data_IF_154115458380
#
_entry.id   IF_154115458380
#
_cell.length_a   1.000
_cell.length_b   1.000
_cell.length_c   1.000
_cell.angle_alpha   90.00
_cell.angle_beta   90.00
_cell.angle_gamma   90.00
#
_symmetry.space_group_name_H-M   'P 1'
#
loop_
_entity.id
_entity.type
_entity.pdbx_description
1 polymer ?
#
# COMPACT_ATOMS: atom_id res chain seq x y z
N UNK A 1 16.92 -9.86 5.26
CA UNK A 1 15.37 -10.51 4.55
C UNK A 1 16.01 -11.63 4.25
N UNK A 2 15.86 -12.82 4.32
CA UNK A 2 16.07 -13.81 4.01
C UNK A 2 15.33 -14.67 2.96
N UNK A 3 16.17 -15.22 2.41
CA UNK A 3 15.58 -16.26 1.03
C UNK A 3 15.53 -17.34 1.62
N UNK A 4 13.79 -17.51 1.04
CA UNK A 4 12.95 -18.89 1.51
C UNK A 4 13.27 -19.84 0.02
N UNK A 5 13.39 -19.07 -0.92
CA UNK A 5 14.00 -19.81 -2.32
C UNK A 5 13.76 -18.60 -3.03
N UNK A 6 14.64 -19.06 -4.68
CA UNK A 6 14.94 -18.32 -5.77
C UNK A 6 15.51 -19.79 -6.82
N UNK A 7 15.01 -18.79 -7.89
CA UNK A 7 15.43 -19.81 -9.32
C UNK A 7 15.17 -18.80 -10.73
N UNK A 8 15.31 -19.08 -11.73
CA UNK A 8 14.73 -18.67 -12.56
C UNK A 8 13.62 -19.44 -13.47
N UNK A 9 12.80 -18.34 -14.11
CA UNK A 9 11.82 -19.05 -15.08
C UNK A 9 12.12 -19.54 -16.44
N UNK A 10 11.68 -20.36 -16.89
CA UNK A 10 11.76 -21.32 -18.37
C UNK A 10 10.50 -21.64 -18.39
N UNK A 11 10.65 -21.99 -19.61
CA UNK A 11 9.12 -22.64 -20.39
C UNK A 11 8.16 -23.75 -19.61
N UNK A 12 9.71 -24.40 -18.87
CA UNK A 12 9.29 -26.19 -17.98
C UNK A 12 8.88 -25.09 -16.37
N UNK A 13 9.65 -23.82 -15.93
CA UNK A 13 9.13 -23.39 -14.45
C UNK A 13 8.63 -22.17 -14.42
N UNK A 14 7.12 -22.45 -14.58
CA UNK A 14 6.78 -20.74 -14.87
C UNK A 14 6.33 -20.28 -13.30
N UNK A 15 5.54 -18.99 -13.31
CA UNK A 15 5.33 -18.74 -12.08
C UNK A 15 4.47 -19.11 -11.12
N UNK A 16 3.52 -20.16 -12.05
CA UNK A 16 2.43 -20.60 -11.46
C UNK A 16 3.03 -21.83 -10.49
N UNK A 17 4.20 -22.36 -11.01
CA UNK A 17 4.36 -23.36 -10.34
C UNK A 17 5.05 -22.98 -8.86
N UNK A 18 5.84 -21.93 -8.69
CA UNK A 18 6.18 -20.95 -7.55
C UNK A 18 5.17 -20.31 -6.63
N UNK A 19 3.92 -19.93 -7.30
CA UNK A 19 2.84 -19.62 -6.27
C UNK A 19 2.51 -21.20 -6.08
N UNK A 20 2.32 -22.33 -6.64
CA UNK A 20 1.75 -23.57 -6.14
C UNK A 20 2.97 -23.90 -5.13
N UNK A 21 3.95 -23.85 -4.92
CA UNK A 21 4.47 -24.55 -4.05
C UNK A 21 5.00 -23.36 -2.53
N UNK A 22 4.35 -22.14 -3.06
CA UNK A 22 4.26 -21.07 -1.88
C UNK A 22 3.15 -21.93 -0.77
N UNK A 23 2.14 -22.16 -2.21
CA UNK A 23 0.63 -22.58 -1.74
C UNK A 23 0.97 -23.93 -0.41
N UNK A 24 1.54 -24.68 -0.81
CA UNK A 24 1.77 -26.20 -0.33
C UNK A 24 2.95 -26.30 0.75
N UNK A 25 3.96 -24.93 0.83
CA UNK A 25 4.39 -24.54 2.11
C UNK A 25 3.84 -24.25 3.02
N UNK A 26 2.78 -23.58 2.50
CA UNK A 26 1.99 -22.14 3.70
C UNK A 26 3.10 -21.42 4.48
N UNK A 27 3.84 -20.37 4.25
CA UNK A 27 4.85 -20.34 5.22
C UNK A 27 4.21 -19.39 5.77
N UNK A 28 3.99 -18.84 7.57
CA UNK A 28 3.91 -17.71 8.05
C UNK A 28 4.26 -16.53 8.00
N UNK A 29 3.28 -15.90 7.48
CA UNK A 29 3.83 -14.44 7.86
C UNK A 29 3.92 -13.80 6.52
N UNK A 30 4.89 -12.51 6.22
CA UNK A 30 4.98 -11.99 5.11
C UNK A 30 5.86 -12.27 3.87
N UNK A 31 5.41 -12.65 2.58
CA UNK A 31 7.09 -13.09 1.84
C UNK A 31 6.61 -12.03 0.78
N UNK A 32 8.06 -11.87 0.01
CA UNK A 32 8.28 -11.09 -0.71
C UNK A 32 8.31 -11.62 -2.01
N UNK A 33 7.37 -12.12 -2.97
CA UNK A 33 8.18 -12.62 -4.28
C UNK A 33 8.54 -11.30 -5.30
N UNK A 34 9.77 -11.23 -5.43
CA UNK A 34 10.50 -10.64 -6.80
C UNK A 34 10.69 -11.23 -7.86
N UNK A 35 10.13 -10.81 -9.04
CA UNK A 35 10.71 -11.01 -10.42
C UNK A 35 11.31 -10.23 -11.22
N UNK A 36 12.30 -10.87 -11.81
CA UNK A 36 13.24 -9.72 -12.35
C UNK A 36 13.49 -10.21 -14.19
N UNK A 37 12.96 -9.32 -15.01
CA UNK A 37 13.14 -9.77 -16.40
C UNK A 37 14.70 -9.22 -17.13
N UNK A 38 14.83 -10.04 -18.18
CA UNK A 38 16.02 -9.39 -19.08
C UNK A 38 15.94 -7.87 -19.87
N UNK A 39 14.75 -7.41 -19.68
CA UNK A 39 14.53 -6.49 -20.58
C UNK A 39 14.58 -5.18 -19.02
N UNK A 40 13.95 -5.83 -18.22
CA UNK A 40 13.49 -5.01 -17.19
C UNK A 40 12.42 -4.41 -16.85
N UNK A 41 11.68 -4.31 -18.35
CA UNK A 41 10.68 -3.78 -18.39
C UNK A 41 9.24 -4.13 -17.63
N UNK A 42 9.55 -5.38 -16.95
CA UNK A 42 8.28 -5.76 -16.08
C UNK A 42 9.16 -6.69 -14.71
N UNK A 43 9.97 -5.90 -14.08
CA UNK A 43 10.42 -6.32 -12.46
C UNK A 43 9.98 -5.72 -12.00
N UNK A 44 9.34 -6.33 -10.71
CA UNK A 44 8.40 -6.15 -9.42
C UNK A 44 8.92 -6.79 -8.85
N UNK A 45 7.44 -6.77 -7.81
CA UNK A 45 7.24 -7.48 -6.38
C UNK A 45 5.96 -7.98 -6.01
N UNK A 46 5.98 -9.13 -5.90
CA UNK A 46 4.55 -9.23 -5.10
C UNK A 46 4.47 -9.65 -3.37
N UNK A 47 3.83 -9.03 -2.95
CA UNK A 47 3.41 -9.50 -1.54
C UNK A 47 2.49 -10.46 -0.90
N UNK A 48 2.91 -11.75 -0.68
CA UNK A 48 1.71 -12.13 -0.17
C UNK A 48 1.79 -12.40 1.51
N UNK A 49 0.78 -13.24 1.81
CA UNK A 49 0.90 -13.10 3.24
C UNK A 49 0.10 -14.43 3.78
N UNK A 50 1.04 -15.11 4.74
CA UNK A 50 0.38 -16.70 5.48
C UNK A 50 0.55 -17.62 4.14
N UNK A 51 1.04 -17.16 3.17
CA UNK A 51 1.22 -18.34 1.92
C UNK A 51 -0.15 -18.08 0.98
N UNK A 52 -1.39 -17.37 1.38
CA UNK A 52 -2.44 -17.41 0.95
C UNK A 52 -2.94 -16.18 0.10
N UNK A 53 -2.30 -15.57 1.00
CA UNK A 53 -3.43 -13.90 0.27
C UNK A 53 -2.27 -13.05 -0.66
N UNK A 54 -2.34 -13.00 -1.55
CA UNK A 54 -1.45 -11.57 -2.73
C UNK A 54 -2.38 -10.21 -1.82
N UNK A 55 -1.69 -9.12 -1.37
CA UNK A 55 -1.61 -8.33 -0.96
C UNK A 55 -1.34 -6.95 -0.99
N UNK A 56 -0.09 -6.85 -2.14
CA UNK A 56 0.23 -5.80 -2.85
C UNK A 56 1.37 -6.38 -4.09
N UNK A 57 0.79 -5.48 -5.09
CA UNK A 57 1.89 -5.83 -6.11
C UNK A 57 2.41 -4.51 -6.84
N UNK A 58 3.65 -4.46 -7.21
CA UNK A 58 4.55 -3.23 -7.87
C UNK A 58 5.35 -3.74 -8.48
N UNK A 59 5.75 -3.02 -9.99
CA UNK A 59 6.29 -3.08 -11.56
C UNK A 59 7.18 -2.02 -11.18
N UNK A 60 8.25 -2.26 -10.80
CA UNK A 60 9.51 -0.92 -10.51
C UNK A 60 9.50 0.31 -11.49
N UNK A 61 9.36 0.02 -12.47
CA UNK A 61 9.34 0.21 -13.89
C UNK A 61 8.61 1.55 -14.51
N UNK A 62 6.95 0.84 -13.93
CA UNK A 62 5.80 1.39 -14.25
C UNK A 62 5.13 2.05 -13.26
N UNK A 63 3.97 2.72 -13.61
CA UNK A 63 3.24 3.27 -12.28
C UNK A 63 2.48 2.36 -11.89
N UNK A 64 2.31 0.91 -12.74
CA UNK A 64 1.13 0.01 -12.52
C UNK A 64 1.20 -0.40 -10.76
N UNK A 65 0.29 -0.32 -10.02
CA UNK A 65 0.19 -1.18 -8.84
C UNK A 65 -1.07 -1.94 -8.58
N UNK A 66 -1.33 -2.64 -7.60
CA UNK A 66 -2.33 -3.65 -7.18
C UNK A 66 -2.41 -4.62 -8.28
N UNK A 67 -4.10 -4.46 -8.76
CA UNK A 67 -4.20 -5.87 -9.74
C UNK A 67 -3.39 -5.81 -10.99
N UNK A 68 -3.29 -4.95 -11.80
CA UNK A 68 -2.75 -4.60 -12.95
C UNK A 68 -1.43 -5.24 -13.20
N UNK A 69 -0.86 -4.72 -12.08
CA UNK A 69 0.64 -5.25 -11.45
C UNK A 69 0.97 -6.69 -11.39
N UNK A 70 -0.15 -7.49 -10.57
CA UNK A 70 -0.34 -8.62 -10.60
C UNK A 70 -0.10 -9.75 -11.80
N UNK A 71 -1.05 -9.00 -12.50
CA UNK A 71 -1.77 -9.81 -14.01
C UNK A 71 -0.49 -9.98 -14.70
N UNK A 72 0.15 -8.35 -14.83
CA UNK A 72 1.34 -8.21 -16.06
C UNK A 72 2.79 -9.18 -15.19
N UNK A 73 2.85 -9.54 -13.47
CA UNK A 73 4.15 -9.85 -13.30
C UNK A 73 3.79 -11.92 -13.52
N UNK A 74 2.32 -11.94 -12.97
CA UNK A 74 2.22 -13.34 -13.52
C UNK A 74 2.05 -13.89 -14.79
N UNK A 75 1.96 -12.93 -15.89
CA UNK A 75 1.96 -13.35 -17.23
C UNK A 75 3.75 -13.50 -18.01
N UNK A 76 4.57 -13.51 -16.88
CA UNK A 76 6.72 -13.26 -16.84
C UNK A 76 6.30 -14.88 -17.63
N UNK A 77 6.87 -15.24 -18.79
CA UNK A 77 7.26 -16.18 -19.36
C UNK A 77 8.84 -16.81 -18.76
N UNK A 78 9.88 -15.60 -18.76
CA UNK A 78 11.17 -15.74 -18.56
C UNK A 78 11.92 -14.46 -18.10
N UNK A 79 12.53 -14.72 -16.71
CA UNK A 79 13.13 -14.32 -16.10
C UNK A 79 13.50 -14.81 -14.30
N UNK A 80 14.12 -13.95 -13.62
CA UNK A 80 14.54 -14.49 -12.11
C UNK A 80 13.63 -14.03 -11.69
N UNK A 81 13.52 -15.05 -10.38
CA UNK A 81 12.61 -14.88 -9.38
C UNK A 81 13.27 -15.34 -8.21
N UNK A 82 12.48 -14.81 -7.11
CA UNK A 82 13.23 -14.49 -5.24
C UNK A 82 12.15 -14.16 -4.41
N UNK A 83 11.54 -15.65 -3.59
CA UNK A 83 11.07 -15.20 -2.94
C UNK A 83 11.73 -15.25 -1.40
N UNK A 84 11.46 -13.81 -0.85
CA UNK A 84 11.96 -13.51 0.33
C UNK A 84 11.22 -13.10 1.75
N UNK A 85 11.62 -13.20 2.71
CA UNK A 85 10.88 -13.45 3.85
C UNK A 85 11.53 -11.74 4.36
N UNK A 86 10.59 -10.80 4.41
CA UNK A 86 11.22 -9.34 4.52
C UNK A 86 11.34 -9.56 6.35
N UNK A 87 11.85 -8.43 7.24
CA UNK A 87 12.61 -8.59 8.27
C UNK A 87 11.18 -7.79 8.90
N UNK A 88 10.58 -7.69 10.23
CA UNK A 88 9.63 -6.87 10.89
C UNK A 88 9.97 -5.38 10.01
N UNK A 89 11.51 -4.91 10.56
CA UNK A 89 11.40 -3.58 10.78
C UNK A 89 12.11 -3.10 9.22
N UNK A 90 11.34 -3.92 7.98
CA UNK A 90 11.88 -3.58 6.73
C UNK A 90 10.82 -3.23 5.88
N UNK A 91 10.60 -1.79 6.24
CA UNK A 91 9.21 -1.32 5.99
C UNK A 91 8.56 -1.32 4.41
N UNK A 92 7.84 -2.75 4.08
CA UNK A 92 7.79 -2.71 2.67
C UNK A 92 6.86 -1.67 1.69
N UNK A 93 7.88 -0.99 0.92
CA UNK A 93 6.92 0.48 0.45
C UNK A 93 5.96 0.22 -0.73
N UNK A 94 5.59 -0.71 -0.48
CA UNK A 94 4.10 -1.27 -1.30
C UNK A 94 2.81 -1.22 -0.66
N UNK A 95 2.31 -0.41 -0.88
CA UNK A 95 1.09 -0.11 -0.58
C UNK A 95 -0.13 -1.70 0.04
N UNK A 96 -0.43 -1.41 0.71
CA UNK A 96 -1.22 -2.92 1.04
C UNK A 96 -2.61 -2.85 0.03
N UNK A 97 -2.91 -2.64 -1.21
CA UNK A 97 -4.21 -2.95 -1.75
C UNK A 97 -5.00 -3.35 -2.03
N UNK A 98 -4.39 -4.88 -2.30
CA UNK A 98 -5.29 -6.31 -2.61
C UNK A 98 -5.43 -6.88 -1.26
N UNK A 99 -6.04 -8.36 -1.96
CA UNK A 99 -6.83 -8.90 -0.69
C UNK A 99 -7.32 -9.95 -1.84
N UNK A 100 -6.42 -11.01 -2.32
CA UNK A 100 -6.50 -11.56 -3.91
C UNK A 100 -6.42 -13.46 -3.13
N UNK A 101 -7.11 -14.71 -2.80
CA UNK A 101 -6.93 -15.23 -2.53
C UNK A 101 -5.96 -16.27 -4.03
N UNK A 102 -4.83 -16.78 -3.12
CA UNK A 102 -3.64 -17.72 -3.98
C UNK A 102 -4.33 -18.63 -4.72
N UNK A 103 -5.12 -19.21 -4.26
CA UNK A 103 -5.95 -20.56 -4.11
C UNK A 103 -7.18 -20.07 -5.70
N UNK A 104 -7.45 -18.77 -5.78
CA UNK A 104 -8.13 -18.69 -7.06
C UNK A 104 -7.82 -18.21 -8.18
N UNK A 105 -6.21 -17.50 -8.39
CA UNK A 105 -5.57 -17.29 -8.68
C UNK A 105 -5.04 -18.25 -9.49
N UNK A 106 -4.25 -18.92 -8.94
CA UNK A 106 -3.53 -19.87 -9.62
C UNK A 106 -4.02 -21.19 -11.09
N UNK A 107 -5.20 -21.35 -10.54
CA UNK A 107 -6.07 -21.73 -11.92
C UNK A 107 -6.24 -21.25 -13.11
N UNK A 108 -6.46 -19.23 -12.83
CA UNK A 108 -6.20 -18.92 -13.85
C UNK A 108 -4.81 -18.30 -14.33
N UNK A 109 -3.85 -18.87 -13.96
CA UNK A 109 -2.53 -18.11 -14.84
C UNK A 109 -2.08 -18.95 -15.91
N UNK A 110 -1.48 -18.21 -16.78
CA UNK A 110 -1.22 -16.65 -16.85
C UNK A 110 -2.73 -15.73 -17.36
N UNK A 111 -3.54 -16.74 -18.08
CA UNK A 111 -4.57 -15.81 -18.66
C UNK A 111 -5.57 -14.87 -17.34
N UNK A 112 -5.06 -13.92 -16.77
CA UNK A 112 -6.03 -13.29 -15.62
C UNK A 112 -6.67 -12.49 -16.33
N UNK A 113 -8.52 -12.18 -15.33
CA UNK A 113 -9.31 -11.76 -16.10
C UNK A 113 -8.41 -10.22 -15.86
N UNK A 114 -9.29 -9.00 -16.99
CA UNK A 114 -8.92 -7.70 -16.78
C UNK A 114 -9.57 -6.76 -15.72
N UNK A 115 -10.27 -7.43 -15.01
CA UNK A 115 -10.93 -7.05 -13.64
C UNK A 115 -10.82 -8.35 -12.58
N UNK A 116 -10.56 -7.41 -11.30
CA UNK A 116 -10.57 -8.04 -10.50
C UNK A 116 -11.89 -8.67 -9.54
N UNK A 117 -13.03 -8.39 -10.61
CA UNK A 117 -14.19 -9.11 -9.83
C UNK A 117 -14.14 -10.17 -10.36
N UNK A 118 -14.88 -10.83 -8.65
CA UNK A 118 -15.01 -12.35 -8.29
C UNK A 118 -13.44 -13.18 -8.12
N UNK A 119 -12.73 -12.00 -7.79
CA UNK A 119 -11.34 -12.73 -7.13
C UNK A 119 -10.65 -12.53 -5.99
N UNK A 120 -11.33 -11.10 -5.54
CA UNK A 120 -11.48 -10.55 -4.18
C UNK A 120 -12.42 -11.52 -3.22
N UNK A 121 -11.89 -11.84 -2.37
CA UNK A 121 -12.69 -12.28 -1.35
C UNK A 121 -13.30 -11.08 -0.30
N UNK A 122 -14.48 -10.87 -0.92
CA UNK A 122 -15.68 -9.80 -0.17
C UNK A 122 -15.66 -10.38 1.19
N UNK A 123 -15.50 -11.60 1.73
CA UNK A 123 -15.45 -11.64 2.88
C UNK A 123 -14.67 -11.43 4.33
N UNK A 124 -13.40 -11.98 3.76
CA UNK A 124 -12.18 -11.18 4.39
C UNK A 124 -12.10 -9.96 3.98
N UNK A 125 -12.63 -9.22 2.85
CA UNK A 125 -12.46 -7.72 3.46
C UNK A 125 -12.97 -7.18 4.43
N UNK A 126 -14.74 -7.93 5.06
CA UNK A 126 -15.46 -7.34 5.74
C UNK A 126 -14.69 -7.68 7.14
N UNK A 127 -14.46 -8.76 6.94
CA UNK A 127 -13.57 -9.88 8.18
C UNK A 127 -12.44 -8.70 8.57
N UNK A 128 -11.64 -8.16 7.92
CA UNK A 128 -10.81 -7.04 8.15
C UNK A 128 -10.95 -5.42 8.92
N UNK A 129 -12.18 -5.49 8.08
CA UNK A 129 -13.20 -3.95 8.65
C UNK A 129 -13.54 -4.20 9.93
N UNK A 130 -14.42 -5.52 10.38
CA UNK A 130 -15.20 -5.52 11.12
C UNK A 130 -14.67 -6.75 12.19
N UNK A 131 -13.79 -7.33 11.72
CA UNK A 131 -13.35 -8.77 12.72
C UNK A 131 -12.82 -7.83 13.99
N UNK A 132 -13.35 -8.38 14.95
CA UNK A 132 -13.07 -8.42 16.31
C UNK A 132 -11.87 -7.96 17.04
N UNK A 133 -10.72 -7.52 16.30
CA UNK A 133 -9.67 -7.11 16.84
C UNK A 133 -9.26 -5.48 16.42
N UNK A 134 -10.29 -5.04 15.55
CA UNK A 134 -10.67 -3.17 15.47
C UNK A 134 -10.86 -2.57 16.35
N UNK A 135 -11.48 -3.67 17.71
CA UNK A 135 -11.51 -2.75 18.87
C UNK A 135 -11.37 -3.70 20.08
N UNK A 136 -9.75 -3.68 20.21
CA UNK A 136 -9.16 -4.02 21.11
C UNK A 136 -8.96 -2.73 21.73
N UNK A 137 -9.93 -2.62 22.96
CA UNK A 137 -8.87 -1.54 23.85
C UNK A 137 -7.93 -1.30 24.08
N UNK A 138 -7.12 -0.34 23.64
CA UNK A 138 -6.19 0.21 23.79
C UNK A 138 -6.15 0.49 25.27
N UNK A 139 -5.18 -0.77 25.91
CA UNK A 139 -4.80 -0.52 27.23
C UNK A 139 -4.02 0.48 27.52
N UNK A 140 -3.63 1.90 27.50
CA UNK A 140 -3.08 2.26 27.68
C UNK A 140 -3.12 1.83 29.39
N UNK A 141 -1.78 1.12 29.52
CA UNK A 141 -1.11 1.07 31.17
C UNK A 141 -0.18 2.19 31.05
N UNK A 142 -0.80 3.51 31.84
CA UNK A 142 0.02 4.21 31.76
C UNK A 142 1.04 3.75 34.20
N UNK A 143 2.14 3.18 33.03
CA UNK A 143 2.96 2.88 34.50
C UNK A 143 2.95 3.90 34.98
N UNK A 144 2.00 4.73 36.16
CA UNK A 144 2.19 5.67 37.34
C UNK A 144 3.24 5.29 37.88
N UNK A 145 4.40 6.15 37.55
CA UNK A 145 5.43 6.38 38.45
C UNK A 145 4.49 7.15 39.73
N UNK A 146 4.31 6.80 40.85
CA UNK A 146 3.96 7.35 42.08
C UNK A 146 5.12 8.22 42.49
N UNK A 147 5.62 9.58 42.01
CA UNK A 147 6.16 10.65 42.27
C UNK A 147 4.92 11.38 43.15
N UNK A 148 4.77 11.57 44.42
CA UNK A 148 4.17 11.83 45.58
C UNK A 148 3.86 13.64 45.33
N UNK A 149 2.90 14.11 44.72
CA UNK A 149 3.27 15.85 44.35
C UNK A 149 3.27 16.21 45.62
N UNK A 150 4.57 17.08 45.76
CA UNK A 150 5.33 17.95 47.08
C UNK A 150 4.63 19.02 46.24
N UNK A 151 3.43 19.57 46.63
CA UNK A 151 3.36 21.13 46.59
C UNK A 151 2.16 21.63 45.34
N UNK A 152 0.86 21.78 46.02
CA UNK A 152 -0.60 22.16 45.37
C UNK A 152 -0.30 23.29 44.54
N UNK A 153 0.66 24.22 44.63
CA UNK A 153 0.14 25.66 44.17
C UNK A 153 1.25 25.52 42.58
N UNK A 154 1.47 24.92 42.40
CA UNK A 154 2.81 24.95 40.72
C UNK A 154 1.49 24.81 39.77
N UNK A 155 0.28 24.49 39.58
CA UNK A 155 -0.47 24.49 38.32
C UNK A 155 -0.71 26.20 37.56
N UNK A 156 -0.65 26.92 38.07
CA UNK A 156 -0.50 28.17 37.45
C UNK A 156 0.82 28.73 36.74
N UNK A 157 1.43 27.95 37.26
CA UNK A 157 2.82 28.97 36.36
C UNK A 157 3.39 28.39 34.85
N UNK A 158 3.21 27.67 34.12
CA UNK A 158 3.40 27.32 33.43
C UNK A 158 2.59 27.74 31.98
N UNK A 159 1.99 28.84 32.14
CA UNK A 159 1.37 30.02 30.83
C UNK A 159 1.94 31.06 31.03
N UNK A 160 3.20 31.36 31.63
CA UNK A 160 3.72 32.86 31.17
C UNK A 160 3.91 32.55 29.31
N UNK A 161 3.56 33.34 28.66
CA UNK A 161 4.03 34.07 27.07
C UNK A 161 4.92 34.51 26.96
N UNK A 162 6.24 33.44 26.05
CA UNK A 162 7.28 33.85 25.82
C UNK A 162 7.28 35.04 24.78
N UNK A 163 7.93 36.43 26.07
CA UNK A 163 8.36 37.41 25.53
C UNK A 163 10.02 37.55 25.37
N UNK A 164 10.27 37.47 24.50
CA UNK A 164 11.70 37.68 24.53
C UNK A 164 12.25 39.39 24.26
N UNK A 165 13.13 39.91 25.08
CA UNK A 165 14.32 40.80 25.22
C UNK A 165 15.49 40.04 24.96
N UNK A 166 16.33 40.79 24.37
CA UNK A 166 17.99 40.95 23.44
C UNK A 166 18.54 41.38 25.02
N UNK A 167 19.76 40.21 24.42
CA UNK A 167 21.15 41.00 24.48
C UNK A 167 22.33 40.59 26.16
N UNK A 168 23.68 40.14 25.04
CA UNK A 168 24.71 40.66 25.83
C UNK A 168 25.23 39.83 26.85
N UNK A 169 26.41 38.45 26.16
CA UNK A 169 28.00 38.89 25.99
C UNK A 169 28.15 37.79 27.24
N UNK A 170 29.23 37.26 27.60
CA UNK A 170 30.78 37.15 26.81
C UNK A 170 31.05 35.89 27.41
N UNK A 171 32.53 35.65 26.97
CA UNK A 171 33.22 34.33 26.19
C UNK A 171 34.17 32.90 27.20
N UNK A 172 34.80 32.40 26.12
CA UNK A 172 35.81 32.10 26.56
C UNK A 172 35.87 29.70 26.88
N UNK A 173 36.10 29.19 26.54
CA UNK A 173 36.65 28.52 25.57
C UNK A 173 36.72 27.08 25.43
N UNK A 174 38.08 25.86 24.84
CA UNK A 174 38.59 25.93 23.76
C UNK A 174 38.47 24.21 23.51
N UNK A 175 38.53 23.44 22.22
CA UNK A 175 39.48 22.90 21.15
C UNK A 175 39.25 21.36 22.09
N UNK A 176 39.08 20.34 21.27
CA UNK A 176 39.33 19.69 20.02
C UNK A 176 38.90 18.22 19.32
N UNK A 177 39.03 17.54 18.40
CA UNK A 177 39.96 18.05 17.39
C UNK A 177 39.35 17.45 16.26
N UNK A 178 39.19 17.87 15.19
CA UNK A 178 38.74 17.32 13.52
C UNK A 178 39.48 16.25 13.14
N UNK A 179 38.41 15.24 12.94
CA UNK A 179 39.40 14.07 12.04
C UNK A 179 39.78 14.64 10.35
N UNK A 180 40.95 14.44 9.90
CA UNK A 180 41.86 14.12 8.86
C UNK A 180 40.71 13.67 7.60
N UNK A 181 40.56 13.98 7.00
CA UNK A 181 40.32 13.76 5.62
C UNK A 181 41.51 12.83 4.95
N UNK A 182 41.58 11.77 4.37
CA UNK A 182 42.74 11.23 3.77
C UNK A 182 42.52 11.66 1.97
N UNK A 183 43.62 12.31 1.32
CA UNK A 183 43.59 12.34 -0.31
C UNK A 183 43.75 11.15 -0.57
N UNK A 184 43.07 10.39 -1.74
CA UNK A 184 43.56 9.52 -2.37
C UNK A 184 44.33 10.05 -3.17
N UNK A 185 45.53 9.17 -3.45
CA UNK A 185 46.60 9.12 -4.24
C UNK A 185 46.74 9.38 -5.71
N UNK A 186 46.90 10.50 -6.58
CA UNK A 186 47.14 10.64 -7.94
C UNK A 186 47.87 9.59 -8.67
N UNK A 187 48.02 8.31 -8.25
CA UNK A 187 48.51 7.05 -9.03
C UNK A 187 47.72 6.48 -9.39
N UNK A 188 46.15 6.13 -8.89
CA UNK A 188 45.26 5.68 -9.04
C UNK A 188 44.30 6.29 -10.26
N UNK A 189 44.55 6.83 -10.90
CA UNK A 189 43.48 7.84 -11.98
C UNK A 189 44.43 7.43 -13.53
N UNK A 190 45.11 6.75 -13.50
CA UNK A 190 46.48 6.57 -14.69
C UNK A 190 46.36 5.01 -15.03
N UNK A 191 45.67 4.79 -14.60
CA UNK A 191 45.31 2.89 -14.92
C UNK A 191 43.51 2.84 -15.97
N UNK A 192 43.46 4.28 -15.89
CA UNK A 192 41.85 4.40 -16.63
C UNK A 192 41.97 4.62 -18.33
N UNK A 193 43.04 5.20 -18.56
CA UNK A 193 43.78 5.72 -20.00
C UNK A 193 44.22 5.24 -20.72
N UNK A 194 43.31 3.39 -21.32
CA UNK A 194 44.11 2.93 -22.30
C UNK A 194 43.11 3.83 -23.91
N UNK A 195 42.98 3.76 -24.70
CA UNK A 195 42.74 4.03 -25.45
C UNK A 195 42.00 3.09 -26.77
N UNK A 196 40.96 2.32 -26.68
CA UNK A 196 40.64 1.51 -27.43
C UNK A 196 40.30 1.98 -28.95
N UNK A 197 40.81 1.55 -29.70
CA UNK A 197 41.16 1.71 -31.56
C UNK A 197 39.72 1.10 -31.94
N UNK A 198 39.23 2.49 -32.90
CA UNK A 198 38.20 1.87 -34.03
C UNK A 198 37.38 0.16 -34.09
N UNK A 199 36.23 1.01 -34.01
CA UNK A 199 35.00 0.32 -34.69
C UNK A 199 34.46 1.21 -35.73
N UNK A 200 34.33 1.01 -36.89
CA UNK A 200 34.07 1.48 -38.03
C UNK A 200 32.30 1.56 -37.74
N UNK A 201 31.98 3.43 -38.26
CA UNK A 201 31.13 4.11 -38.74
C UNK A 201 30.60 2.68 -40.11
N UNK A 202 29.55 1.91 -39.84
CA UNK A 202 28.33 1.71 -40.79
C UNK A 202 27.03 2.53 -40.69
N UNK A 203 27.08 3.47 -41.54
CA UNK A 203 25.81 4.40 -41.94
C UNK A 203 25.10 3.97 -42.05
N UNK A 204 24.09 3.58 -40.95
CA UNK A 204 22.34 3.36 -41.30
C UNK A 204 21.50 5.03 -41.58
N UNK A 205 21.18 5.34 -42.23
CA UNK A 205 19.94 6.44 -42.68
C UNK A 205 18.48 5.96 -41.32
N UNK A 206 18.69 6.41 -40.41
CA UNK A 206 17.50 6.45 -39.86
C UNK A 206 16.41 7.31 -40.25
N UNK A 207 15.49 7.07 -40.97
CA UNK A 207 14.11 7.77 -41.15
C UNK A 207 13.47 8.81 -39.77
N UNK A 208 13.45 9.74 -39.61
CA UNK A 208 12.98 10.29 -38.02
C UNK A 208 11.85 9.91 -38.37
N UNK A 209 10.98 9.03 -37.20
CA UNK A 209 9.80 8.93 -37.31
C UNK A 209 8.72 9.79 -36.40
N UNK A 210 7.92 10.31 -37.32
CA UNK A 210 6.84 11.27 -36.83
C UNK A 210 6.57 10.58 -35.37
N UNK A 211 6.99 11.54 -34.10
CA UNK A 211 6.78 11.66 -32.78
C UNK A 211 5.37 12.08 -32.18
N UNK A 212 4.69 10.87 -31.92
CA UNK A 212 2.92 11.02 -31.64
C UNK A 212 3.28 11.33 -30.44
N UNK A 213 3.07 13.32 -29.92
CA UNK A 213 3.10 14.04 -28.91
C UNK A 213 1.56 13.82 -28.30
N UNK A 214 0.99 12.73 -27.74
CA UNK A 214 -0.17 12.25 -26.97
C UNK A 214 0.43 12.90 -26.05
N UNK A 215 0.99 13.54 -25.40
CA UNK A 215 1.13 14.42 -24.05
C UNK A 215 -0.41 14.98 -23.73
N UNK A 216 -0.89 14.85 -22.51
CA UNK A 216 -2.13 15.24 -22.22
C UNK A 216 -1.86 16.20 -21.45
N UNK A 217 -2.25 17.20 -21.75
CA UNK A 217 -1.45 18.59 -21.04
C UNK A 217 -1.85 18.38 -19.85
N UNK A 218 -1.19 19.13 -19.04
CA UNK A 218 -1.20 19.43 -17.56
C UNK A 218 -3.07 20.43 -17.04
N UNK A 219 -3.07 21.10 -17.78
CA UNK A 219 -4.46 21.85 -17.61
C UNK A 219 -6.06 20.87 -17.45
N UNK A 220 -5.57 19.25 -18.01
CA UNK A 220 -6.99 18.53 -18.07
C UNK A 220 -6.41 18.07 -16.97
N UNK A 221 -5.58 17.60 -16.42
CA UNK A 221 -5.39 17.32 -14.63
C UNK A 221 -5.86 18.22 -14.05
N UNK A 222 -5.75 19.55 -13.79
CA UNK A 222 -6.41 20.51 -12.80
C UNK A 222 -7.88 20.20 -13.26
N UNK A 223 -8.44 20.50 -14.23
CA UNK A 223 -10.31 20.37 -14.48
C UNK A 223 -10.53 19.03 -13.72
N UNK A 224 -10.21 17.72 -14.17
CA UNK A 224 -10.53 16.43 -13.55
C UNK A 224 -10.46 16.38 -11.61
N UNK A 225 -9.29 17.30 -11.30
CA UNK A 225 -8.96 16.95 -9.62
C UNK A 225 -10.38 18.49 -9.20
N UNK A 226 -10.57 19.24 -9.80
CA UNK A 226 -11.59 20.20 -9.68
C UNK A 226 -13.27 19.27 -9.84
N UNK A 227 -13.33 19.13 -10.93
CA UNK A 227 -14.46 17.90 -11.36
C UNK A 227 -14.75 16.90 -9.71
N UNK A 228 -14.17 16.38 -9.74
CA UNK A 228 -14.24 15.13 -8.68
C UNK A 228 -14.51 15.83 -7.21
N UNK A 229 -13.89 17.03 -6.92
CA UNK A 229 -14.42 18.19 -5.56
C UNK A 229 -15.70 18.40 -5.57
N UNK A 230 -15.94 18.84 -6.92
CA UNK A 230 -17.73 19.25 -6.68
C UNK A 230 -18.74 18.02 -6.85
N UNK A 231 -18.18 17.01 -7.49
CA UNK A 231 -19.03 15.81 -7.44
C UNK A 231 -18.90 15.49 -5.57
N UNK A 232 -17.98 15.16 -5.13
CA UNK A 232 -18.13 14.76 -3.32
C UNK A 232 -19.00 16.17 -2.64
N UNK A 233 -18.81 17.55 -3.03
CA UNK A 233 -19.68 18.32 -2.20
C UNK A 233 -20.92 18.27 -2.78
N UNK A 234 -21.15 17.86 -3.80
CA UNK A 234 -22.53 17.48 -4.37
C UNK A 234 -23.46 15.73 -3.65
N UNK A 235 -22.62 15.10 -3.35
CA UNK A 235 -22.96 14.07 -2.89
C UNK A 235 -23.00 14.30 -1.38
N UNK A 236 -22.22 14.81 -0.29
CA UNK A 236 -22.11 15.41 0.69
C UNK A 236 -23.61 16.56 1.07
N UNK A 237 -23.79 17.48 0.32
CA UNK A 237 -25.33 18.18 -0.15
C UNK A 237 -26.30 17.68 -0.14
N UNK A 238 -26.37 16.78 -1.18
CA UNK A 238 -27.50 16.07 -1.42
C UNK A 238 -27.98 14.49 -0.39
N UNK A 239 -26.86 14.19 0.24
CA UNK A 239 -27.07 12.75 0.85
C UNK A 239 -27.45 13.13 2.86
N UNK A 240 -27.60 14.12 3.00
CA UNK A 240 -28.17 14.37 4.21
C UNK A 240 -29.48 14.61 4.50
N UNK A 241 -30.48 15.37 3.26
CA UNK A 241 -31.70 15.69 3.33
C UNK A 241 -32.32 14.64 2.19
N UNK A 242 -31.82 13.59 1.37
CA UNK A 242 -32.19 12.93 1.30
C UNK A 242 -32.44 11.62 2.52
N UNK A 243 -31.60 11.38 3.17
CA UNK A 243 -31.73 10.73 4.26
C UNK A 243 -32.85 10.84 5.43
N UNK A 244 -32.77 11.71 5.76
CA UNK A 244 -33.95 12.38 6.18
C UNK A 244 -35.32 12.38 5.61
N UNK A 245 -35.29 12.65 3.84
CA UNK A 245 -36.45 11.91 3.52
C UNK A 245 -36.77 10.62 3.45
N UNK A 246 -35.48 9.58 3.18
CA UNK A 246 -36.21 8.25 3.33
C UNK A 246 -36.35 7.72 4.76
N UNK A 247 -35.95 8.37 5.64
CA UNK A 247 -36.24 8.23 7.04
C UNK A 247 -38.34 8.54 7.56
N UNK A 248 -38.33 9.64 6.96
CA UNK A 248 -39.40 10.09 7.43
C UNK A 248 -40.75 9.19 6.62
N UNK A 249 -40.14 8.55 5.15
CA UNK A 249 -41.26 7.29 4.40
C UNK A 249 -41.36 6.72 5.14
N UNK A 250 -40.08 5.45 5.66
CA UNK A 250 -40.24 4.37 6.14
C UNK A 250 -40.90 4.55 7.27
N UNK A 251 -40.89 5.71 8.42
CA UNK A 251 -41.37 6.14 9.64
C UNK A 251 -42.94 5.55 9.86
N UNK A 252 -43.82 6.10 8.67
CA UNK A 252 -45.17 5.96 8.73
C UNK A 252 -45.40 5.12 8.35
N UNK A 253 -44.84 3.74 7.16
CA UNK A 253 -45.67 3.03 7.07
C UNK A 253 -45.42 1.45 8.42
N UNK A 254 -45.11 1.66 9.61
CA UNK A 254 -44.69 0.94 10.75
C UNK A 254 -46.08 1.12 11.47
N UNK A 255 -46.67 2.56 11.59
CA UNK A 255 -47.58 3.05 12.53
C UNK A 255 -49.08 2.43 12.28
N UNK A 256 -49.46 1.46 10.38
CA UNK A 256 -50.51 1.66 10.30
C UNK A 256 -50.85 -0.44 9.95
N UNK A 257 -49.58 -0.89 10.40
CA UNK A 257 -49.87 -2.30 10.61
C UNK A 257 -50.46 -3.00 12.19
N UNK A 258 -49.91 -1.97 13.34
CA UNK A 258 -49.93 -2.55 14.47
C UNK A 258 -51.55 -2.30 15.21
N UNK A 259 -52.31 -1.49 14.65
CA UNK A 259 -53.72 -0.76 14.92
C UNK A 259 -55.17 -2.44 14.45
N UNK A 260 -54.47 -3.10 13.95
CA UNK A 260 -55.47 -4.14 13.67
C UNK A 260 -55.80 -5.70 14.02
N UNK A 261 -54.53 -5.92 14.91
CA UNK A 261 -54.61 -7.69 15.83
C UNK A 261 -55.00 -7.55 16.95
N UNK A 262 -55.39 -6.27 17.78
CA UNK A 262 -55.78 -6.95 19.18
C UNK A 262 -57.08 -6.64 19.37
N UNK A 263 -58.17 -7.19 18.52
CA UNK A 263 -59.92 -7.68 18.83
C UNK A 263 -60.24 -8.92 18.39
N UNK A 264 -59.48 -9.67 18.50
CA UNK A 264 -60.00 -10.91 18.47
C UNK A 264 -59.49 -12.05 18.73
N UNK A 265 -59.61 -12.23 20.50
CA UNK A 265 -59.95 -13.55 21.29
C UNK A 265 -60.30 -13.20 22.67
N UNK A 266 -61.67 -12.91 22.82
CA UNK A 266 -62.54 -13.52 23.66
C UNK A 266 -63.94 -14.59 23.54
N UNK A 267 -63.64 -15.26 23.30
CA UNK A 267 -65.21 -16.49 23.31
C UNK A 267 -64.78 -17.51 22.81
N UNK A 268 -65.24 -18.37 23.98
CA UNK A 268 -65.06 -19.89 23.24
C UNK A 268 -64.63 -20.51 24.77
N UNK A 269 -64.76 -20.80 26.41
CA UNK A 269 -64.98 -21.79 27.01
C UNK A 269 -66.13 -21.71 27.78
N UNK A 270 -67.43 -22.26 27.88
CA UNK A 270 -68.55 -22.20 28.69
C UNK A 270 -69.24 -23.47 27.90
N UNK A 271 -69.45 -24.79 29.48
CA UNK A 271 -69.79 -25.80 29.19
C UNK A 271 -69.47 -27.11 28.79
#
# INVERSE_FOLDING_TARGET
>A
MDVVFEGRLTDEVQLKNVLLKILEKRPSGNLLLRVATTARDCDGKICIVDGRFITAAIIANTRENGYPAVRRLLSIENGNFACLRPSPDDSLSIPYSLNIELEKVIPLVPNLPESPNGLHDEKSLLDKVFGSNAFDPIEPKPEIVETKPQNPNASWQLLQPLVAPNAVAEPIAPVAPVRVIEPISADELAALSAPRTHQADTDTKIKPGKRNTGGLSPMIMVGAVGFLFILELLAIAFWKPLSVYLSHQMGDRAGATAAHRSAKIKSAQKH
#
